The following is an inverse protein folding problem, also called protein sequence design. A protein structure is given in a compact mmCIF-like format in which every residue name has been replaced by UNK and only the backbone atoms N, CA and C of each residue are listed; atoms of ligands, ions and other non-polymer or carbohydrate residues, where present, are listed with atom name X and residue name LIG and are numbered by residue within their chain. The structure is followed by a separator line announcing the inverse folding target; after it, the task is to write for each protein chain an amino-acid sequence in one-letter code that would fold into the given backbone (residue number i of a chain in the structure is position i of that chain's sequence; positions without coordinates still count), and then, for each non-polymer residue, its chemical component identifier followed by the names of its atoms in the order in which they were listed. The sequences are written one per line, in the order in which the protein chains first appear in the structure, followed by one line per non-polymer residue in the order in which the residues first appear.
data_IF_914341648368
#
_entry.id   IF_914341648368
#
_cell.length_a   1.000
_cell.length_b   1.000
_cell.length_c   1.000
_cell.angle_alpha   90.00
_cell.angle_beta   90.00
_cell.angle_gamma   90.00
#
_symmetry.space_group_name_H-M   'P 1'
#
loop_
_entity.id
_entity.type
_entity.pdbx_description
1 polymer ?
#
# COMPACT_ATOMS: atom_id res chain seq x y z
N UNK A 1 35.29 5.00 18.03
CA UNK A 1 34.76 5.50 19.08
C UNK A 1 34.31 4.53 20.05
N UNK A 2 34.77 5.34 21.31
CA UNK A 2 35.12 4.35 22.59
C UNK A 2 33.75 4.55 23.50
N UNK A 3 33.00 3.58 24.09
CA UNK A 3 32.74 3.52 24.93
C UNK A 3 32.80 2.35 26.34
N UNK A 4 33.16 2.96 27.51
CA UNK A 4 33.96 2.61 28.18
C UNK A 4 33.22 0.91 29.32
N UNK A 5 33.93 0.25 29.28
CA UNK A 5 33.47 -1.15 29.89
C UNK A 5 34.30 -0.69 31.47
N UNK A 6 33.62 -0.01 32.45
CA UNK A 6 34.46 -0.30 33.69
C UNK A 6 33.82 -1.20 34.84
N UNK A 7 34.38 -1.18 35.67
CA UNK A 7 33.61 -1.97 36.96
C UNK A 7 33.24 -1.17 38.29
N UNK A 8 32.34 -1.78 38.71
CA UNK A 8 32.05 -1.59 40.29
C UNK A 8 31.58 -2.60 40.94
N UNK A 9 32.22 -3.79 41.47
CA UNK A 9 32.03 -5.16 41.94
C UNK A 9 32.60 -4.64 43.59
N UNK A 10 31.77 -3.53 44.22
CA UNK A 10 31.96 -3.38 45.38
C UNK A 10 31.21 -3.65 46.52
N UNK A 11 30.93 -4.50 47.79
CA UNK A 11 29.85 -4.88 48.35
C UNK A 11 28.70 -3.76 48.61
N UNK A 12 27.62 -4.36 48.45
CA UNK A 12 26.60 -3.98 48.85
C UNK A 12 26.42 -4.90 50.35
N UNK A 13 26.51 -4.28 51.09
CA UNK A 13 26.41 -4.84 52.84
C UNK A 13 24.58 -5.56 52.83
N UNK A 14 25.08 -6.88 53.35
CA UNK A 14 23.82 -7.65 53.38
C UNK A 14 22.52 -6.69 54.16
N UNK A 15 21.27 -6.40 53.32
CA UNK A 15 20.41 -5.90 53.67
C UNK A 15 19.95 -6.21 55.55
N UNK A 16 20.10 -5.65 55.94
CA UNK A 16 20.18 -6.18 58.13
C UNK A 16 18.79 -6.27 58.06
N UNK A 17 18.07 -7.99 58.07
CA UNK A 17 17.19 -8.14 58.49
C UNK A 17 16.67 -7.84 59.69
N UNK A 18 16.15 -6.43 59.85
CA UNK A 18 15.42 -5.52 60.99
C UNK A 18 14.08 -6.83 61.65
N UNK A 19 13.61 -7.18 62.78
CA UNK A 19 13.06 -7.92 63.03
C UNK A 19 13.46 -9.01 63.45
N UNK A 20 14.75 -9.64 64.04
CA UNK A 20 14.71 -11.02 64.75
C UNK A 20 14.31 -10.46 66.33
N UNK A 21 13.99 -11.67 67.12
CA UNK A 21 13.79 -11.70 68.77
C UNK A 21 14.34 -10.88 69.33
N UNK A 22 15.44 -10.92 69.08
CA UNK A 22 16.73 -9.99 70.13
C UNK A 22 16.29 -8.77 70.14
N UNK A 23 16.29 -7.78 68.65
CA UNK A 23 15.62 -6.65 68.41
C UNK A 23 14.56 -6.11 69.26
N UNK A 24 13.38 -6.96 69.60
CA UNK A 24 11.88 -7.38 70.28
C UNK A 24 11.89 -7.09 71.74
N UNK A 25 13.32 -7.70 72.30
CA UNK A 25 13.89 -8.39 73.40
C UNK A 25 14.34 -7.37 73.91
N UNK A 26 15.34 -6.42 72.69
CA UNK A 26 16.35 -5.20 73.25
C UNK A 26 14.81 -4.24 73.52
N UNK A 27 13.98 -3.78 72.91
CA UNK A 27 12.67 -2.78 73.03
C UNK A 27 12.38 -3.05 74.44
N UNK A 28 11.78 -4.22 74.77
CA UNK A 28 11.27 -4.87 75.98
C UNK A 28 12.16 -4.32 77.18
N UNK A 29 13.15 -4.62 77.17
CA UNK A 29 14.14 -4.38 78.27
C UNK A 29 14.56 -2.80 78.48
N UNK A 30 14.42 -1.81 77.14
CA UNK A 30 14.44 -0.54 77.49
C UNK A 30 13.60 0.56 78.20
N UNK A 31 12.03 -0.92 78.20
CA UNK A 31 10.80 -0.33 78.05
C UNK A 31 10.66 -0.86 79.48
N UNK A 32 11.47 -1.77 80.24
CA UNK A 32 11.46 -2.20 81.95
C UNK A 32 11.50 -3.14 81.73
N UNK A 33 11.15 -3.99 81.69
CA UNK A 33 10.47 -5.68 81.43
C UNK A 33 11.98 -6.33 81.48
N UNK A 34 11.99 -6.90 82.70
CA UNK A 34 13.16 -7.77 83.01
C UNK A 34 13.25 -9.22 82.25
N UNK A 35 13.75 -9.56 81.00
CA UNK A 35 13.77 -10.48 79.92
C UNK A 35 14.74 -11.45 80.99
N UNK A 36 13.91 -12.41 81.56
CA UNK A 36 14.79 -13.78 82.10
C UNK A 36 15.40 -14.23 80.98
N UNK A 37 16.74 -14.33 80.83
CA UNK A 37 17.78 -14.88 80.03
C UNK A 37 17.64 -16.72 80.49
N UNK A 38 17.12 -17.87 79.40
CA UNK A 38 16.98 -19.12 79.68
C UNK A 38 18.77 -19.67 80.04
N UNK A 39 19.47 -18.84 81.41
CA UNK A 39 20.21 -20.04 81.25
C UNK A 39 20.17 -21.68 81.67
N UNK A 40 21.08 -22.35 80.75
CA UNK A 40 21.49 -23.82 80.71
C UNK A 40 22.12 -23.61 81.55
N UNK A 41 21.80 -24.17 82.94
CA UNK A 41 23.11 -25.05 83.86
C UNK A 41 22.06 -25.57 85.11
N UNK A 42 22.56 -27.24 85.29
CA UNK A 42 22.41 -28.07 86.83
C UNK A 42 21.65 -27.57 87.87
N UNK A 43 21.10 -28.23 88.77
CA UNK A 43 21.20 -29.00 89.67
C UNK A 43 21.23 -28.27 91.00
N UNK A 44 20.76 -27.87 92.00
CA UNK A 44 20.53 -28.51 93.46
C UNK A 44 19.16 -27.37 93.84
N UNK A 45 18.87 -29.25 95.08
CA UNK A 45 17.54 -28.99 95.81
C UNK A 45 17.86 -27.60 96.90
N UNK A 46 16.62 -26.67 97.42
CA UNK A 46 15.90 -26.82 98.37
C UNK A 46 15.42 -25.76 98.92
N UNK A 47 14.00 -26.38 99.70
CA UNK A 47 12.97 -26.08 100.32
C UNK A 47 12.84 -24.38 100.78
N UNK A 48 12.32 -23.33 100.47
CA UNK A 48 11.23 -23.00 101.65
C UNK A 48 10.29 -21.90 101.25
N UNK A 49 8.98 -22.03 101.30
CA UNK A 49 7.96 -21.18 101.42
C UNK A 49 7.27 -21.09 102.94
N UNK A 50 7.09 -19.66 103.40
CA UNK A 50 5.72 -19.42 103.37
C UNK A 50 4.62 -17.55 102.85
N UNK A 51 3.71 -17.46 102.90
CA UNK A 51 2.64 -16.52 103.06
C UNK A 51 2.72 -15.45 101.54
N UNK A 52 1.51 -15.77 101.57
CA UNK A 52 0.58 -14.44 100.59
C UNK A 52 0.03 -14.07 102.08
N UNK A 53 -0.94 -12.87 101.90
CA UNK A 53 -1.65 -12.18 100.78
C UNK A 53 -1.52 -10.85 101.04
N UNK A 54 -2.14 -9.62 100.99
CA UNK A 54 -3.46 -9.17 100.07
C UNK A 54 -3.13 -7.72 99.26
N UNK A 55 -4.21 -8.06 98.25
CA UNK A 55 -4.83 -6.93 97.43
C UNK A 55 -4.47 -5.49 97.43
N UNK A 56 -3.98 -5.43 96.13
CA UNK A 56 -4.77 -3.46 96.14
C UNK A 56 -5.10 -3.61 94.48
N UNK A 57 -6.39 -3.24 94.23
CA UNK A 57 -7.33 -2.78 92.93
C UNK A 57 -7.11 -1.50 92.45
N UNK A 58 -6.40 -1.57 91.49
CA UNK A 58 -6.47 0.17 90.98
C UNK A 58 -6.89 0.19 89.36
N UNK A 59 -8.20 0.68 89.46
CA UNK A 59 -9.08 0.65 88.15
C UNK A 59 -8.53 1.41 87.02
N UNK A 60 -6.99 1.79 86.72
CA UNK A 60 -6.47 2.74 85.52
C UNK A 60 -5.50 2.00 84.63
N UNK A 61 -5.18 0.71 84.99
CA UNK A 61 -4.06 0.14 84.39
C UNK A 61 -4.65 -0.63 83.17
N UNK A 62 -5.87 -1.18 83.45
CA UNK A 62 -6.53 -2.10 82.27
C UNK A 62 -6.50 -1.33 80.86
N UNK A 63 -7.06 0.08 80.79
CA UNK A 63 -7.11 0.68 79.47
C UNK A 63 -5.82 0.93 78.84
N UNK A 64 -4.90 1.55 79.23
CA UNK A 64 -3.78 1.15 78.39
C UNK A 64 -2.92 0.30 78.17
N UNK A 65 -3.56 -0.97 79.03
CA UNK A 65 -3.07 -2.14 78.39
C UNK A 65 -4.17 -3.00 76.94
N UNK A 66 -5.21 -2.63 77.09
CA UNK A 66 -6.10 -2.94 75.81
C UNK A 66 -5.58 -1.89 74.74
N UNK A 67 -5.32 -0.75 74.80
CA UNK A 67 -4.92 0.28 73.85
C UNK A 67 -3.53 -0.60 73.18
N UNK A 68 -2.90 -0.92 74.26
CA UNK A 68 -1.88 -1.34 73.54
C UNK A 68 -1.82 -2.69 72.49
N UNK A 69 -2.59 -3.65 73.42
CA UNK A 69 -3.32 -4.79 72.49
C UNK A 69 -4.04 -4.43 71.15
N UNK A 70 -4.73 -3.45 71.49
CA UNK A 70 -5.21 -3.12 70.38
C UNK A 70 -4.35 -2.57 68.84
N UNK A 71 -3.42 -1.56 69.52
CA UNK A 71 -1.97 -0.63 68.54
C UNK A 71 -1.10 -2.16 67.72
N UNK A 72 -1.10 -3.24 68.94
CA UNK A 72 -0.71 -4.27 68.58
C UNK A 72 -0.91 -5.61 67.43
N UNK A 73 -2.75 -5.52 67.19
CA UNK A 73 -3.21 -6.06 66.62
C UNK A 73 -3.25 -5.26 65.36
N UNK A 74 -3.36 -4.16 64.68
CA UNK A 74 -3.58 -3.56 63.85
C UNK A 74 -2.21 -3.73 63.20
N UNK A 75 -0.82 -3.38 64.16
CA UNK A 75 0.43 -3.30 63.52
C UNK A 75 0.55 -4.78 62.96
N UNK A 76 0.08 -5.85 63.33
CA UNK A 76 -0.22 -6.98 62.96
C UNK A 76 -0.89 -7.15 61.55
N UNK A 77 -1.86 -6.58 61.63
CA UNK A 77 -2.39 -5.94 60.52
C UNK A 77 -2.00 -5.47 59.58
N UNK A 78 -1.60 -4.50 59.41
CA UNK A 78 -0.76 -3.36 58.45
C UNK A 78 0.78 -4.51 57.99
N UNK A 79 1.28 -5.18 58.65
CA UNK A 79 2.07 -6.17 58.93
C UNK A 79 1.80 -6.99 57.58
N UNK A 80 0.73 -7.83 57.65
CA UNK A 80 0.32 -8.54 56.79
C UNK A 80 0.04 -8.12 55.66
N UNK A 81 -0.90 -6.94 55.41
CA UNK A 81 -1.00 -6.59 54.43
C UNK A 81 0.15 -5.87 53.75
N UNK A 82 1.07 -5.33 54.57
CA UNK A 82 2.26 -4.84 53.63
C UNK A 82 3.35 -6.13 52.77
N UNK A 83 3.18 -7.75 53.68
CA UNK A 83 3.21 -8.74 53.14
C UNK A 83 2.80 -9.07 51.67
N UNK A 84 1.22 -9.34 51.38
CA UNK A 84 0.19 -9.17 51.01
C UNK A 84 0.70 -8.71 49.60
N UNK A 85 1.00 -6.81 50.15
CA UNK A 85 1.47 -5.91 48.49
C UNK A 85 2.33 -6.26 48.07
N UNK A 86 3.71 -6.83 49.01
CA UNK A 86 4.99 -7.12 48.72
C UNK A 86 4.42 -8.75 47.44
N UNK A 87 4.14 -9.37 48.13
CA UNK A 87 3.93 -10.74 46.87
C UNK A 87 3.30 -10.49 45.54
N UNK A 88 2.61 -9.34 45.78
CA UNK A 88 1.75 -8.78 44.42
C UNK A 88 2.38 -7.73 43.48
N UNK A 89 3.06 -7.06 44.06
CA UNK A 89 3.89 -6.15 43.20
C UNK A 89 5.39 -7.15 42.67
N UNK A 90 5.49 -8.09 43.51
CA UNK A 90 6.52 -9.18 43.10
C UNK A 90 6.14 -9.96 41.96
N UNK A 91 4.86 -10.40 41.80
CA UNK A 91 4.39 -11.43 40.96
C UNK A 91 3.94 -10.52 39.57
N UNK A 92 4.13 -9.13 39.89
CA UNK A 92 3.09 -8.42 38.64
C UNK A 92 4.99 -8.14 37.78
N UNK A 93 6.30 -7.52 38.82
CA UNK A 93 7.08 -7.72 38.48
C UNK A 93 8.01 -8.80 37.70
N UNK A 94 7.55 -10.14 38.04
CA UNK A 94 8.01 -11.12 37.11
C UNK A 94 6.83 -11.37 36.04
N UNK A 95 5.98 -11.13 36.34
CA UNK A 95 4.67 -11.35 34.97
C UNK A 95 5.39 -10.20 33.71
N UNK A 96 5.22 -9.48 33.88
CA UNK A 96 5.99 -7.97 33.18
C UNK A 96 7.11 -8.65 32.56
N UNK A 97 8.19 -9.32 33.06
CA UNK A 97 9.80 -9.82 32.61
C UNK A 97 9.01 -10.81 32.18
N UNK A 98 8.31 -12.08 31.76
CA UNK A 98 8.02 -13.01 31.27
C UNK A 98 6.86 -13.15 30.10
N UNK A 99 5.87 -11.48 30.20
CA UNK A 99 4.94 -11.23 29.46
C UNK A 99 5.27 -11.58 27.97
N UNK A 100 6.47 -11.12 27.22
CA UNK A 100 6.94 -11.32 26.17
C UNK A 100 6.92 -12.52 25.02
N UNK A 101 6.80 -13.92 25.95
CA UNK A 101 6.72 -14.92 25.89
C UNK A 101 5.46 -15.81 26.70
N UNK A 102 5.13 -15.08 27.50
CA UNK A 102 3.56 -15.82 28.20
C UNK A 102 2.42 -14.93 27.26
N UNK A 103 2.36 -14.15 27.31
CA UNK A 103 1.10 -13.47 26.60
C UNK A 103 0.82 -14.24 25.21
N UNK A 104 -0.28 -14.68 25.04
CA UNK A 104 -0.66 -14.80 23.32
C UNK A 104 -0.60 -13.70 22.29
N UNK A 105 -0.85 -12.45 23.18
CA UNK A 105 -0.85 -11.51 21.84
C UNK A 105 0.77 -11.55 22.24
N UNK A 106 1.43 -11.12 22.26
CA UNK A 106 2.78 -11.23 21.91
C UNK A 106 3.18 -12.54 21.11
N UNK A 107 3.03 -13.70 21.31
CA UNK A 107 3.32 -15.06 20.76
C UNK A 107 2.60 -14.62 19.10
N UNK A 108 1.19 -14.35 19.06
CA UNK A 108 0.48 -14.31 17.89
C UNK A 108 1.11 -13.45 16.47
N UNK A 109 1.52 -12.26 17.43
CA UNK A 109 2.66 -11.00 16.72
C UNK A 109 3.68 -11.89 16.06
N UNK A 110 4.11 -12.16 17.01
CA UNK A 110 5.93 -12.95 16.69
C UNK A 110 5.19 -14.14 15.43
N UNK A 111 4.29 -15.19 15.62
CA UNK A 111 3.53 -16.02 14.45
C UNK A 111 3.26 -15.39 13.13
N UNK A 112 2.95 -14.24 13.23
CA UNK A 112 2.08 -13.06 12.13
C UNK A 112 3.41 -12.77 11.49
N UNK A 113 4.58 -12.62 12.08
CA UNK A 113 5.59 -11.63 11.46
C UNK A 113 6.83 -12.93 10.82
N UNK A 114 6.73 -14.31 11.75
CA UNK A 114 6.96 -15.63 10.97
C UNK A 114 6.44 -15.85 9.55
N UNK A 115 5.16 -16.01 9.93
CA UNK A 115 4.17 -16.22 8.54
C UNK A 115 4.64 -15.03 7.25
N UNK A 116 4.35 -13.97 7.47
CA UNK A 116 4.82 -12.67 6.86
C UNK A 116 5.90 -13.13 5.73
N UNK A 117 7.37 -12.98 7.07
CA UNK A 117 8.46 -13.13 6.24
C UNK A 117 8.73 -15.09 5.68
N UNK A 118 7.89 -15.55 6.45
CA UNK A 118 7.92 -17.14 5.16
C UNK A 118 7.30 -17.28 3.75
N UNK A 119 6.33 -16.08 4.20
CA UNK A 119 5.84 -15.70 2.36
C UNK A 119 6.97 -15.00 1.46
N UNK A 120 7.11 -13.83 1.74
CA UNK A 120 8.17 -13.21 1.31
C UNK A 120 8.99 -14.27 0.84
N UNK A 121 10.23 -15.10 2.08
CA UNK A 121 11.23 -15.52 1.49
C UNK A 121 10.66 -16.89 0.42
N UNK A 122 9.35 -17.16 0.60
CA UNK A 122 8.83 -18.22 -0.40
C UNK A 122 8.71 -17.74 -2.02
N UNK A 123 8.22 -16.51 -1.99
CA UNK A 123 8.38 -15.72 -3.54
C UNK A 123 9.65 -15.04 -3.86
N UNK A 124 10.68 -15.14 -2.93
CA UNK A 124 12.22 -14.65 -3.34
C UNK A 124 12.61 -16.45 -4.32
N UNK A 125 12.43 -17.53 -3.53
CA UNK A 125 12.67 -18.84 -3.36
C UNK A 125 11.91 -19.04 -5.02
N UNK A 126 10.52 -19.13 -4.60
CA UNK A 126 9.68 -19.06 -6.66
C UNK A 126 9.87 -18.07 -7.53
N UNK A 127 10.60 -17.25 -7.44
CA UNK A 127 10.94 -16.17 -8.20
C UNK A 127 12.37 -16.40 -8.86
N UNK A 128 12.92 -17.02 -8.06
CA UNK A 128 14.59 -17.40 -8.55
C UNK A 128 14.35 -18.63 -9.25
N UNK A 129 13.93 -19.21 -9.04
CA UNK A 129 13.73 -21.06 -9.54
C UNK A 129 12.84 -20.59 -10.76
N UNK A 130 12.05 -19.66 -11.18
CA UNK A 130 10.87 -19.25 -12.22
C UNK A 130 12.35 -18.72 -13.36
N UNK A 131 13.39 -17.60 -13.01
CA UNK A 131 14.71 -17.10 -13.65
C UNK A 131 15.90 -18.01 -13.97
N UNK A 132 16.08 -19.08 -13.27
CA UNK A 132 17.04 -20.59 -13.64
C UNK A 132 16.41 -21.01 -14.79
N UNK A 133 14.97 -21.55 -14.26
CA UNK A 133 14.33 -22.07 -15.97
C UNK A 133 14.34 -21.35 -16.84
N UNK A 134 14.44 -20.09 -16.30
CA UNK A 134 14.16 -19.44 -18.11
C UNK A 134 16.05 -19.09 -18.99
N UNK A 135 16.56 -19.20 -17.88
CA UNK A 135 17.71 -19.66 -17.93
C UNK A 135 18.36 -20.53 -18.51
N UNK A 136 18.07 -21.84 -18.11
CA UNK A 136 18.33 -22.90 -18.48
C UNK A 136 17.45 -23.50 -19.41
N UNK A 137 16.52 -23.19 -20.23
CA UNK A 137 16.45 -23.01 -21.44
C UNK A 137 16.89 -23.27 -22.92
N UNK A 138 17.26 -24.43 -23.67
CA UNK A 138 18.42 -24.39 -24.09
C UNK A 138 17.69 -22.70 -25.25
N UNK A 139 18.62 -22.25 -25.80
CA UNK A 139 18.27 -21.24 -26.41
C UNK A 139 17.58 -21.53 -27.74
N UNK A 140 16.75 -22.17 -28.05
CA UNK A 140 15.53 -22.32 -29.21
C UNK A 140 15.12 -21.08 -29.76
N UNK A 141 15.47 -19.56 -29.89
CA UNK A 141 15.10 -18.31 -30.59
C UNK A 141 15.97 -18.16 -31.15
N UNK A 142 16.12 -17.51 -32.40
CA UNK A 142 16.66 -16.88 -33.32
C UNK A 142 16.95 -15.28 -32.51
N UNK A 143 17.97 -15.19 -31.64
CA UNK A 143 18.18 -14.09 -30.96
C UNK A 143 19.21 -13.19 -31.47
N UNK A 144 19.06 -12.01 -32.08
CA UNK A 144 19.95 -11.08 -32.42
C UNK A 144 21.10 -10.97 -31.05
N UNK A 145 22.29 -10.67 -30.84
CA UNK A 145 22.93 -10.82 -29.82
C UNK A 145 23.42 -9.29 -29.87
N UNK A 146 23.22 -8.49 -28.61
CA UNK A 146 23.57 -7.46 -28.53
C UNK A 146 24.39 -6.96 -27.38
N UNK A 147 25.63 -5.91 -27.85
CA UNK A 147 26.44 -5.65 -26.79
C UNK A 147 25.92 -4.65 -26.01
N UNK A 148 26.52 -4.70 -24.69
CA UNK A 148 25.86 -3.81 -23.94
C UNK A 148 25.78 -2.50 -23.81
N UNK A 149 26.47 -1.82 -24.90
CA UNK A 149 26.22 -0.44 -25.32
C UNK A 149 25.71 -0.09 -25.81
N UNK A 150 24.80 -1.02 -26.55
CA UNK A 150 23.91 -0.66 -27.95
C UNK A 150 22.20 -1.39 -27.58
N UNK A 151 22.34 -1.68 -26.65
CA UNK A 151 20.75 -2.26 -25.84
C UNK A 151 20.06 -1.17 -25.49
N UNK A 152 20.19 0.08 -25.26
CA UNK A 152 19.35 1.14 -25.60
C UNK A 152 18.64 1.40 -26.65
N UNK A 153 19.97 1.81 -27.78
CA UNK A 153 19.64 2.05 -29.34
C UNK A 153 18.27 1.00 -29.72
N UNK A 154 19.23 -0.11 -29.02
CA UNK A 154 18.64 -1.15 -29.72
C UNK A 154 16.71 -1.63 -29.36
N UNK A 155 16.38 -1.47 -27.91
CA UNK A 155 15.33 -1.31 -27.49
C UNK A 155 14.54 -0.17 -28.22
N UNK A 156 14.60 1.27 -28.44
CA UNK A 156 14.22 2.03 -28.83
C UNK A 156 14.03 1.83 -30.17
N UNK A 157 14.97 1.45 -30.90
CA UNK A 157 14.88 0.83 -32.57
C UNK A 157 13.08 -0.38 -32.62
N UNK A 158 13.37 -1.33 -31.55
CA UNK A 158 12.29 -2.28 -31.59
C UNK A 158 11.15 -1.63 -31.02
N UNK A 159 10.78 -0.69 -30.24
CA UNK A 159 9.80 -0.27 -29.73
C UNK A 159 8.93 0.75 -30.70
N UNK A 160 10.34 1.85 -31.74
CA UNK A 160 9.37 2.23 -33.11
C UNK A 160 9.33 1.31 -33.94
N UNK A 161 9.96 -0.01 -34.16
CA UNK A 161 9.45 -0.67 -35.41
C UNK A 161 8.26 -1.55 -34.86
N UNK A 162 7.89 -1.87 -33.38
CA UNK A 162 6.57 -1.97 -33.09
C UNK A 162 5.21 -1.19 -33.21
N UNK A 163 5.62 0.51 -33.26
CA UNK A 163 4.52 1.09 -33.36
C UNK A 163 4.03 1.46 -35.01
N UNK A 164 5.32 1.12 -35.90
CA UNK A 164 5.24 1.27 -37.53
C UNK A 164 5.66 -0.22 -37.60
N UNK A 165 5.25 -1.21 -37.44
CA UNK A 165 5.12 -3.00 -37.85
C UNK A 165 4.58 -2.56 -39.28
N UNK A 166 3.24 -1.77 -39.29
CA UNK A 166 2.54 -1.96 -40.79
C UNK A 166 3.18 -1.30 -41.80
N UNK A 167 3.50 0.19 -41.75
CA UNK A 167 4.67 0.89 -42.38
C UNK A 167 5.85 0.32 -42.93
N UNK A 168 6.51 -0.93 -42.05
CA UNK A 168 7.59 -1.33 -42.19
C UNK A 168 7.34 -2.39 -43.35
N UNK A 169 6.33 -2.99 -42.77
CA UNK A 169 6.18 -3.92 -43.76
C UNK A 169 5.83 -3.33 -45.11
N UNK A 170 4.80 -2.67 -45.34
CA UNK A 170 4.69 -2.27 -46.29
C UNK A 170 5.93 -1.81 -47.37
N UNK A 171 7.02 -0.96 -46.30
CA UNK A 171 8.00 -0.57 -46.89
C UNK A 171 9.09 -1.82 -47.90
N UNK A 172 8.98 -2.81 -46.85
CA UNK A 172 9.76 -4.29 -47.15
C UNK A 172 9.18 -4.67 -48.52
N UNK A 173 7.69 -4.62 -48.37
CA UNK A 173 6.94 -5.12 -49.99
C UNK A 173 7.12 -4.35 -50.26
N UNK A 174 7.28 -3.30 -50.61
CA UNK A 174 8.13 -1.98 -51.78
C UNK A 174 8.97 -2.28 -52.33
N UNK A 175 9.88 -2.86 -51.61
CA UNK A 175 11.32 -2.65 -51.93
C UNK A 175 11.44 -4.02 -52.66
N UNK A 176 10.48 -5.10 -51.30
CA UNK A 176 10.90 -6.47 -52.98
C UNK A 176 9.93 -6.45 -54.46
N UNK A 177 9.23 -5.65 -54.41
CA UNK A 177 8.48 -5.05 -55.33
C UNK A 177 9.53 -4.66 -56.47
N UNK A 178 9.99 -3.52 -56.24
CA UNK A 178 10.90 -2.85 -56.70
C UNK A 178 12.13 -3.71 -56.81
N UNK A 179 12.63 -4.08 -56.61
CA UNK A 179 13.93 -5.37 -56.31
C UNK A 179 13.52 -6.61 -57.76
N UNK A 180 12.14 -6.43 -57.88
CA UNK A 180 11.24 -8.09 -59.24
C UNK A 180 11.59 -6.76 -60.60
N UNK A 181 11.64 -5.57 -60.62
CA UNK A 181 11.82 -5.21 -61.92
C UNK A 181 13.49 -5.06 -62.32
N UNK A 182 13.75 -5.78 -63.52
CA UNK A 182 14.71 -5.94 -64.34
C UNK A 182 14.81 -5.02 -65.79
N UNK A 183 14.20 -4.10 -66.11
CA UNK A 183 13.97 -2.59 -67.01
C UNK A 183 14.20 -1.60 -66.30
N UNK A 184 14.60 -0.75 -66.66
CA UNK A 184 14.42 1.01 -66.31
C UNK A 184 13.69 1.35 -66.18
N UNK A 185 13.59 2.61 -65.40
CA UNK A 185 12.06 3.18 -65.20
C UNK A 185 11.85 3.96 -66.31
N UNK A 186 12.50 3.84 -67.09
CA UNK A 186 11.73 4.54 -68.69
C UNK A 186 11.06 3.52 -69.17
N UNK A 187 11.08 2.51 -68.94
CA UNK A 187 9.98 1.00 -69.86
C UNK A 187 8.51 1.55 -68.99
N UNK A 188 8.83 1.66 -67.83
CA UNK A 188 7.24 1.89 -67.01
C UNK A 188 6.93 3.19 -66.95
N UNK A 189 7.17 4.11 -67.60
CA UNK A 189 6.75 5.35 -68.32
C UNK A 189 6.25 5.57 -69.52
N UNK A 190 6.68 4.12 -70.54
CA UNK A 190 5.73 4.10 -71.88
C UNK A 190 5.22 3.20 -71.77
N UNK A 191 4.91 2.09 -70.87
CA UNK A 191 3.54 1.20 -70.69
C UNK A 191 2.90 1.81 -69.73
N UNK A 192 2.75 2.79 -68.56
CA UNK A 192 1.56 3.61 -68.36
C UNK A 192 1.06 4.60 -68.72
N UNK A 193 1.80 5.10 -69.71
CA UNK A 193 1.47 6.47 -70.71
C UNK A 193 0.20 5.92 -71.06
N UNK A 194 -0.68 4.69 -71.48
CA UNK A 194 -1.74 4.67 -72.24
C UNK A 194 -3.01 5.06 -70.90
N UNK A 195 -2.37 5.25 -69.69
CA UNK A 195 -3.44 4.94 -68.77
C UNK A 195 -4.29 6.24 -69.01
N UNK A 196 -3.21 7.02 -68.05
CA UNK A 196 -3.86 8.87 -68.28
C UNK A 196 -4.70 9.04 -69.62
N UNK A 197 -3.77 8.81 -70.77
CA UNK A 197 -4.93 8.73 -71.91
C UNK A 197 -6.03 8.38 -72.01
N UNK A 198 -6.60 6.99 -71.35
CA UNK A 198 -7.77 6.15 -71.70
C UNK A 198 -9.09 6.75 -70.51
N UNK A 199 -8.36 7.20 -69.02
CA UNK A 199 -9.02 7.90 -68.35
C UNK A 199 -9.22 9.48 -68.53
N UNK A 200 -8.72 10.05 -68.97
CA UNK A 200 -9.11 11.58 -69.75
C UNK A 200 -10.29 11.12 -70.89
N UNK A 201 -10.25 9.70 -71.76
CA UNK A 201 -10.93 10.27 -73.15
C UNK A 201 -12.45 9.48 -71.99
N UNK A 202 -12.68 8.82 -70.74
CA UNK A 202 -13.38 8.22 -69.77
C UNK A 202 -14.03 9.17 -69.44
N UNK A 203 -13.52 10.66 -69.04
CA UNK A 203 -13.55 11.88 -68.23
C UNK A 203 -14.77 12.40 -69.43
N UNK A 204 -13.94 12.94 -70.84
CA UNK A 204 -14.63 13.01 -71.91
C UNK A 204 -15.91 12.44 -72.61
N UNK A 205 -16.28 11.45 -72.43
CA UNK A 205 -17.00 10.73 -73.13
C UNK A 205 -18.41 10.97 -71.75
N UNK A 206 -17.77 10.68 -70.80
CA UNK A 206 -19.13 11.38 -69.51
C UNK A 206 -19.26 12.57 -69.46
N UNK A 207 -18.82 13.82 -69.99
CA UNK A 207 -18.91 14.97 -70.13
C UNK A 207 -20.23 15.00 -71.51
N UNK A 208 -19.33 14.68 -72.64
CA UNK A 208 -20.31 14.35 -73.73
C UNK A 208 -21.89 14.11 -74.08
N UNK A 209 -21.67 13.00 -72.74
CA UNK A 209 -22.47 12.22 -72.70
C UNK A 209 -24.06 12.99 -71.31
N UNK A 210 -23.20 13.74 -70.44
CA UNK A 210 -24.25 14.50 -69.53
C UNK A 210 -24.53 16.02 -70.02
N UNK A 211 -23.55 16.32 -70.89
CA UNK A 211 -24.11 17.75 -71.78
C UNK A 211 -25.32 17.17 -73.01
N UNK A 212 -25.08 15.90 -73.46
CA UNK A 212 -26.32 15.40 -74.48
C UNK A 212 -27.46 15.72 -73.58
N UNK A 213 -27.68 14.91 -72.55
CA UNK A 213 -28.50 14.49 -71.39
C UNK A 213 -29.32 16.07 -71.04
N UNK A 214 -28.23 16.83 -70.92
CA UNK A 214 -29.02 18.34 -70.29
C UNK A 214 -29.53 19.10 -71.54
N UNK A 215 -29.05 18.63 -72.72
CA UNK A 215 -29.95 19.33 -74.05
C UNK A 215 -31.02 18.98 -74.38
N UNK A 216 -31.47 17.65 -74.25
CA UNK A 216 -32.20 16.83 -74.53
C UNK A 216 -33.45 17.23 -72.74
N UNK A 217 -32.87 17.47 -72.12
CA UNK A 217 -33.78 18.30 -70.91
C UNK A 217 -34.25 19.43 -71.06
N UNK A 218 -33.95 20.73 -71.70
CA UNK A 218 -33.90 21.77 -72.04
C UNK A 218 -34.67 21.15 -73.26
N UNK A 219 -34.25 20.60 -74.39
CA UNK A 219 -35.60 20.57 -75.34
C UNK A 219 -37.11 20.26 -75.21
N UNK A 220 -36.92 19.04 -73.92
CA UNK A 220 -38.36 18.86 -73.41
C UNK A 220 -39.13 20.34 -72.82
N UNK A 221 -38.07 20.92 -71.99
CA UNK A 221 -38.49 21.96 -70.94
C UNK A 221 -39.64 23.39 -72.53
N UNK A 222 -38.46 23.34 -73.08
CA UNK A 222 -39.20 24.27 -74.51
C UNK A 222 -40.49 23.45 -75.00
N UNK A 223 -40.32 22.25 -75.49
CA UNK A 223 -41.71 21.17 -75.68
C UNK A 223 -43.08 21.40 -74.70
N UNK A 224 -42.66 21.37 -73.62
CA UNK A 224 -43.54 21.35 -72.30
C UNK A 224 -43.90 22.94 -72.64
N UNK A 225 -43.29 23.77 -72.35
CA UNK A 225 -43.75 26.01 -72.28
C UNK A 225 -44.07 26.20 -73.59
N UNK A 226 -44.40 25.29 -74.48
CA UNK A 226 -45.03 25.17 -75.99
C UNK A 226 -46.43 25.61 -76.32
N UNK A 227 -46.93 24.44 -74.75
CA UNK A 227 -48.19 23.93 -75.15
C UNK A 227 -49.35 24.72 -73.95
N UNK A 228 -48.19 25.82 -73.65
CA UNK A 228 -49.49 26.95 -71.72
C UNK A 228 -49.49 27.89 -72.56
N UNK A 229 -48.69 28.51 -73.41
CA UNK A 229 -48.60 29.93 -74.25
C UNK A 229 -49.50 30.42 -75.47
N UNK A 230 -50.75 29.58 -75.83
CA UNK A 230 -51.88 30.49 -76.73
C UNK A 230 -53.31 30.21 -75.97
N UNK A 231 -54.09 30.95 -75.21
CA UNK A 231 -55.42 31.28 -74.92
C UNK A 231 -55.26 32.69 -74.75
N UNK A 232 -55.84 33.38 -76.02
CA UNK A 232 -55.90 34.42 -76.32
C UNK A 232 -57.52 35.14 -75.81
N UNK A 233 -57.84 35.84 -74.70
CA UNK A 233 -58.99 36.65 -73.96
C UNK A 233 -58.51 38.29 -74.18
N UNK A 234 -58.37 39.00 -74.70
CA UNK A 234 -59.17 40.36 -74.41
C UNK A 234 -60.39 40.68 -73.40
N UNK A 235 -60.85 42.11 -73.18
CA UNK A 235 -59.86 42.66 -72.23
C UNK A 235 -60.25 43.69 -71.30
N UNK A 236 -60.00 43.68 -70.12
CA UNK A 236 -60.75 44.69 -69.16
C UNK A 236 -59.56 45.27 -67.90
N UNK A 237 -59.40 46.37 -68.19
CA UNK A 237 -59.19 47.30 -66.80
C UNK A 237 -58.47 47.07 -65.91
N UNK A 238 -57.43 48.09 -66.22
CA UNK A 238 -55.61 48.71 -64.90
C UNK A 238 -57.11 49.17 -63.73
N UNK A 239 -56.17 48.68 -62.77
CA UNK A 239 -54.59 48.97 -62.46
C UNK A 239 -54.26 48.40 -60.53
N UNK A 240 -53.41 47.88 -60.57
CA UNK A 240 -52.06 47.97 -58.97
C UNK A 240 -51.12 47.47 -58.61
N UNK A 241 -50.20 47.98 -58.53
CA UNK A 241 -49.28 47.85 -57.61
C UNK A 241 -48.51 46.40 -57.42
N UNK A 242 -47.09 46.57 -56.73
CA UNK A 242 -46.07 45.88 -56.20
C UNK A 242 -44.85 44.41 -57.05
N UNK A 243 -43.74 45.10 -56.92
CA UNK A 243 -42.47 44.68 -57.22
C UNK A 243 -42.65 44.48 -55.28
N UNK A 244 -41.51 43.91 -54.74
CA UNK A 244 -40.58 42.94 -55.14
C UNK A 244 -40.42 41.64 -54.69
N UNK A 245 -38.74 40.49 -55.40
CA UNK A 245 -38.52 39.79 -54.51
C UNK A 245 -37.61 39.33 -54.89
N UNK A 246 -36.07 39.41 -54.41
CA UNK A 246 -34.43 39.05 -54.30
C UNK A 246 -34.51 38.35 -53.59
N UNK A 247 -33.56 37.08 -53.83
CA UNK A 247 -32.79 36.49 -53.39
C UNK A 247 -31.40 35.67 -54.10
N UNK A 248 -30.09 36.17 -54.25
CA UNK A 248 -28.46 35.81 -54.70
C UNK A 248 -28.48 35.24 -53.14
N UNK A 249 -27.83 33.87 -53.47
CA UNK A 249 -26.66 33.36 -52.78
C UNK A 249 -26.18 31.92 -52.88
N UNK A 250 -25.45 31.88 -53.74
CA UNK A 250 -23.85 32.08 -54.07
C UNK A 250 -22.67 31.47 -52.48
N UNK A 251 -22.72 30.07 -52.43
CA UNK A 251 -21.50 29.63 -51.96
C UNK A 251 -20.14 29.16 -52.72
N UNK A 252 -19.60 30.34 -52.47
CA UNK A 252 -18.08 29.44 -52.28
C UNK A 252 -17.73 29.30 -52.25
N UNK A 253 -16.42 27.93 -52.17
CA UNK A 253 -15.72 27.45 -51.82
C UNK A 253 -13.66 27.85 -51.87
N UNK A 254 -13.16 28.06 -51.61
CA UNK A 254 -11.52 28.25 -51.59
C UNK A 254 -10.81 27.62 -52.37
N UNK A 255 -10.14 28.24 -53.09
CA UNK A 255 -8.66 26.99 -53.49
C UNK A 255 -7.70 27.85 -52.62
N UNK A 256 -6.61 26.99 -52.18
CA UNK A 256 -4.88 27.11 -51.54
C UNK A 256 -5.32 27.86 -50.33
#
# INVERSE_FOLDING_TARGET
MSMGNESSWVGRKAVKRIGGMSDALSIAADLGFNVSSPSLSSSSSSSSSPHEPPQNSSPTTGEKGEDLIRVLRELTSVQRKIADLQVELQGRKDDKNVAHLTHVSEMNKKIETLARITTILKDVIHNKDRIIARLQQPYSLDCIPVEAEYQKEFSELLMKAASDYGALTASVADFQWSQNFKEPPSVWGEMLRPIPVALASCTRYFEAMSAKRESFSALQKMRVGQFESTVPSTPARDPSQRLPGVSDSLTSLPSE
#
